data_IF_553597385085
#
_entry.id   IF_553597385085
#
_cell.length_a   1.000
_cell.length_b   1.000
_cell.length_c   1.000
_cell.angle_alpha   90.00
_cell.angle_beta   90.00
_cell.angle_gamma   90.00
#
_symmetry.space_group_name_H-M   'P 1'
#
loop_
_entity.id
_entity.type
_entity.pdbx_description
1 polymer ?
#
# COMPACT_ATOMS: atom_id res chain seq x y z
N UNK A 1 7.61 8.77 -25.26
CA UNK A 1 6.19 9.45 -25.24
C UNK A 1 5.36 8.74 -23.96
N UNK A 2 5.37 9.48 -22.42
CA UNK A 2 5.09 8.87 -21.34
C UNK A 2 3.34 9.33 -21.31
N UNK A 3 2.61 8.68 -21.61
CA UNK A 3 1.64 8.78 -21.40
C UNK A 3 0.95 8.70 -19.97
N UNK A 4 1.45 10.84 -19.41
CA UNK A 4 0.73 10.09 -18.19
C UNK A 4 -0.40 10.05 -17.70
N UNK A 5 -1.28 9.39 -17.39
CA UNK A 5 -2.42 9.54 -16.80
C UNK A 5 -2.88 11.01 -16.43
N UNK A 6 -4.46 11.78 -17.05
CA UNK A 6 -4.29 12.51 -16.10
C UNK A 6 -4.74 12.66 -14.66
N UNK A 7 -4.22 13.27 -13.94
CA UNK A 7 -4.20 13.19 -12.80
C UNK A 7 -5.79 13.55 -12.12
N UNK A 8 -6.20 12.76 -11.10
CA UNK A 8 -7.95 13.20 -10.80
C UNK A 8 -7.82 14.48 -10.53
N UNK A 9 -8.84 15.24 -10.54
CA UNK A 9 -8.99 16.54 -10.25
C UNK A 9 -9.42 16.66 -8.69
N UNK A 10 -8.54 16.94 -7.67
CA UNK A 10 -8.50 16.62 -6.44
C UNK A 10 -9.57 17.95 -5.56
N UNK A 11 -10.82 17.54 -6.17
CA UNK A 11 -11.64 18.70 -5.61
C UNK A 11 -12.48 18.14 -4.32
N UNK A 12 -12.80 17.15 -4.05
CA UNK A 12 -13.31 16.44 -3.53
C UNK A 12 -12.86 16.07 -2.12
N UNK A 13 -11.31 15.37 -1.88
CA UNK A 13 -10.25 14.80 -1.06
C UNK A 13 -9.18 15.47 -2.09
N UNK A 14 -8.25 15.13 -0.83
CA UNK A 14 -6.62 14.99 -1.48
C UNK A 14 -6.09 14.38 -0.31
N UNK A 15 -4.84 13.69 -0.79
CA UNK A 15 -3.74 13.64 0.33
C UNK A 15 -2.85 14.66 0.91
N UNK A 16 -2.70 14.87 1.63
CA UNK A 16 -1.82 15.56 2.22
C UNK A 16 -0.75 14.96 2.95
N UNK A 17 0.49 14.73 1.83
CA UNK A 17 1.75 14.16 1.83
C UNK A 17 2.98 14.98 1.45
N UNK A 18 3.97 15.14 2.21
CA UNK A 18 4.87 15.69 1.77
C UNK A 18 5.87 15.20 0.78
N UNK A 19 5.72 16.22 -0.55
CA UNK A 19 6.95 15.52 -1.52
C UNK A 19 8.31 15.11 -0.56
N UNK A 20 8.67 14.14 -1.23
CA UNK A 20 9.79 13.36 -0.55
C UNK A 20 9.95 12.40 0.79
N UNK A 21 8.55 12.47 1.41
CA UNK A 21 8.21 11.85 2.47
C UNK A 21 8.63 10.32 1.81
N UNK A 22 9.19 9.44 3.22
CA UNK A 22 9.87 8.31 3.09
C UNK A 22 9.32 7.38 4.03
N UNK A 23 8.80 6.20 3.71
CA UNK A 23 8.24 5.29 5.40
C UNK A 23 9.20 4.85 5.06
N UNK A 24 9.24 3.73 6.38
CA UNK A 24 9.95 3.39 6.94
C UNK A 24 9.55 1.85 7.54
N UNK A 25 10.51 0.73 7.58
CA UNK A 25 10.28 -0.34 7.95
C UNK A 25 11.30 -1.49 8.03
N UNK A 26 11.13 -2.69 8.88
CA UNK A 26 11.79 -3.77 8.99
C UNK A 26 11.58 -5.08 9.01
N UNK A 27 12.29 -5.90 7.64
CA UNK A 27 11.71 -7.17 7.40
C UNK A 27 10.97 -8.12 8.38
N UNK A 28 10.08 -8.70 8.54
CA UNK A 28 9.52 -9.36 9.57
C UNK A 28 8.89 -8.73 10.29
N UNK A 29 9.21 -7.39 10.65
CA UNK A 29 8.53 -7.37 12.26
C UNK A 29 7.03 -5.92 11.43
N UNK A 30 6.79 -5.54 12.89
CA UNK A 30 5.08 -4.78 12.43
C UNK A 30 6.02 -3.06 11.88
N UNK A 31 5.07 -2.62 10.92
CA UNK A 31 5.25 -1.36 10.52
C UNK A 31 4.18 -0.77 10.30
N UNK A 32 3.45 0.55 10.46
CA UNK A 32 2.43 1.07 9.88
C UNK A 32 3.26 2.46 8.99
N UNK A 33 1.98 2.59 8.31
CA UNK A 33 2.36 3.58 7.28
C UNK A 33 1.10 4.64 7.48
N UNK A 34 1.76 5.93 7.74
CA UNK A 34 0.72 6.97 8.26
C UNK A 34 0.32 8.08 7.26
N UNK A 35 -0.58 9.07 7.19
CA UNK A 35 -0.40 9.88 6.00
C UNK A 35 -2.23 10.17 6.44
N UNK A 36 -1.75 11.36 6.09
CA UNK A 36 -3.23 12.38 6.59
C UNK A 36 -4.08 12.89 5.12
N UNK A 37 -5.66 12.54 5.08
CA UNK A 37 -6.43 13.17 4.03
C UNK A 37 -7.19 14.21 4.45
N UNK A 38 -7.65 15.22 3.37
CA UNK A 38 -8.56 16.28 3.68
C UNK A 38 -9.87 15.74 2.90
N UNK A 39 -11.02 15.77 3.08
CA UNK A 39 -11.97 16.06 2.41
C UNK A 39 -12.58 17.14 2.76
N UNK A 40 -12.65 18.12 1.34
CA UNK A 40 -13.48 18.70 1.03
C UNK A 40 -14.88 19.06 0.79
N UNK A 41 -15.73 17.93 0.88
CA UNK A 41 -16.63 17.35 0.35
C UNK A 41 -17.55 16.47 1.19
N UNK A 42 -18.93 16.52 0.88
CA UNK A 42 -19.43 15.40 1.85
C UNK A 42 -19.47 14.09 1.22
N UNK A 43 -19.95 12.83 1.34
CA UNK A 43 -19.70 11.48 0.97
C UNK A 43 -18.72 10.91 1.32
N UNK A 44 -18.91 9.67 1.16
CA UNK A 44 -18.24 8.90 1.69
C UNK A 44 -16.90 8.78 0.88
N UNK A 45 -15.34 8.69 1.69
CA UNK A 45 -14.38 8.58 0.94
C UNK A 45 -13.82 7.17 1.38
N UNK A 46 -12.98 6.57 0.66
CA UNK A 46 -12.22 4.98 1.56
C UNK A 46 -10.49 5.44 0.83
N UNK A 47 -9.39 4.93 1.02
CA UNK A 47 -8.17 4.70 0.79
C UNK A 47 -7.95 3.48 1.10
N UNK A 48 -6.68 3.42 -0.07
CA UNK A 48 -5.98 2.38 0.18
C UNK A 48 -4.67 2.63 -0.21
N UNK A 49 -3.79 1.35 -0.04
CA UNK A 49 -1.98 1.56 -0.67
C UNK A 49 -2.04 0.02 -1.00
N UNK A 50 -0.94 0.36 -2.27
CA UNK A 50 -0.26 -0.64 -2.68
C UNK A 50 1.14 0.24 -2.58
N UNK A 51 1.99 -1.45 -2.50
CA UNK A 51 3.60 -1.19 -2.27
C UNK A 51 3.90 -2.44 -3.78
N UNK A 52 5.06 -1.47 -4.67
CA UNK A 52 5.26 -1.92 -5.72
C UNK A 52 6.96 -2.15 -5.48
N UNK A 53 7.30 -3.61 -6.04
CA UNK A 53 8.72 -3.94 -6.37
C UNK A 53 9.28 -3.53 -7.90
N UNK A 54 10.21 -2.53 -8.13
CA UNK A 54 10.96 -2.71 -9.38
C UNK A 54 11.38 -4.53 -9.82
N UNK A 55 10.33 -5.05 -10.96
CA UNK A 55 11.04 -6.53 -11.40
C UNK A 55 11.98 -5.73 -12.94
N UNK A 56 12.74 -6.54 -12.48
CA UNK A 56 13.91 -6.29 -14.21
C UNK A 56 13.53 -6.97 -15.51
N UNK A 57 13.27 -5.82 -16.26
CA UNK A 57 12.84 -6.48 -17.68
C UNK A 57 10.85 -6.34 -17.44
N UNK A 58 10.46 -5.88 -16.58
CA UNK A 58 8.68 -6.29 -16.37
C UNK A 58 8.33 -4.67 -15.79
N UNK A 59 9.04 -3.92 -14.69
CA UNK A 59 8.93 -2.74 -14.37
C UNK A 59 8.74 -2.88 -12.93
N UNK A 60 7.31 -1.59 -12.41
CA UNK A 60 7.03 -1.62 -11.02
C UNK A 60 5.72 -2.71 -11.04
N UNK A 61 5.78 -3.68 -10.13
CA UNK A 61 4.78 -4.82 -9.93
C UNK A 61 4.77 -4.54 -8.58
N UNK A 62 3.21 -4.95 -7.88
CA UNK A 62 2.21 -4.97 -6.63
C UNK A 62 2.85 -5.86 -6.44
N UNK A 63 3.34 -5.40 -4.92
CA UNK A 63 3.82 -6.79 -4.14
C UNK A 63 2.89 -6.46 -3.07
N UNK A 64 2.04 -5.83 -2.77
CA UNK A 64 0.90 -5.50 -1.74
C UNK A 64 -0.12 -4.56 -1.61
N UNK A 65 -1.14 -5.14 -1.66
CA UNK A 65 -2.07 -4.22 -2.37
C UNK A 65 -3.58 -4.49 -1.30
N UNK A 66 -3.44 -3.56 -0.35
CA UNK A 66 -4.94 -3.11 0.65
C UNK A 66 -5.79 -3.14 0.06
N UNK A 67 -6.92 -3.67 1.03
CA UNK A 67 -8.35 -3.40 0.87
C UNK A 67 -8.53 -2.05 0.92
N UNK A 68 -9.59 -1.65 0.45
CA UNK A 68 -9.97 -0.07 0.66
C UNK A 68 -10.95 -0.14 1.94
N UNK A 69 -10.13 0.77 2.69
CA UNK A 69 -10.80 1.08 4.30
C UNK A 69 -11.71 2.63 4.10
N UNK A 70 -12.58 2.60 5.08
CA UNK A 70 -13.63 3.97 4.83
C UNK A 70 -12.31 4.94 5.77
N UNK A 71 -12.37 6.36 5.50
CA UNK A 71 -11.75 7.61 5.92
C UNK A 71 -12.59 8.27 7.04
N UNK A 72 -13.71 8.45 5.96
CA UNK A 72 -14.58 9.32 6.06
C UNK A 72 -15.79 9.65 5.42
N UNK A 73 -16.91 10.63 5.79
CA UNK A 73 -17.93 11.03 4.96
C UNK A 73 -18.05 12.23 5.04
N UNK A 74 -17.87 13.59 5.96
CA UNK A 74 -17.95 14.83 5.98
C UNK A 74 -16.55 15.66 6.03
N UNK A 75 -16.65 17.17 5.12
CA UNK A 75 -15.16 17.64 5.47
C UNK A 75 -14.61 17.54 6.80
N UNK A 76 -13.41 17.69 6.24
CA UNK A 76 -12.30 17.37 7.40
C UNK A 76 -11.15 17.05 7.15
N UNK A 77 -10.31 17.09 8.14
CA UNK A 77 -8.92 16.15 7.93
C UNK A 77 -9.05 14.79 8.93
N UNK A 78 -8.57 14.02 8.15
CA UNK A 78 -8.51 12.52 8.68
C UNK A 78 -7.30 12.14 9.01
N UNK A 79 -6.55 11.22 9.75
CA UNK A 79 -5.11 10.55 9.88
C UNK A 79 -5.52 9.18 9.55
N UNK A 80 -5.11 8.65 8.47
CA UNK A 80 -4.90 7.18 8.01
C UNK A 80 -4.00 6.35 8.35
N UNK A 81 -4.05 5.16 8.97
CA UNK A 81 -3.37 4.53 9.82
C UNK A 81 -3.28 2.94 8.92
N UNK A 82 -2.09 2.90 8.79
CA UNK A 82 -1.90 1.37 7.96
C UNK A 82 -1.22 0.24 8.94
N UNK A 83 -1.87 -0.73 9.76
CA UNK A 83 -0.96 -1.49 10.20
C UNK A 83 -0.41 -2.70 9.65
N UNK A 84 0.25 -3.20 9.64
CA UNK A 84 1.02 -4.67 9.12
C UNK A 84 1.79 -4.70 10.02
N UNK A 85 1.25 -6.32 10.72
CA UNK A 85 1.69 -6.92 12.01
C UNK A 85 2.73 -7.77 11.62
N UNK A 86 3.54 -7.85 10.52
CA UNK A 86 4.87 -8.58 10.06
C UNK A 86 4.93 -8.17 9.29
N UNK A 87 5.56 -7.47 8.17
CA UNK A 87 5.89 -6.64 6.80
C UNK A 87 6.83 -7.63 6.30
N UNK A 88 6.07 -8.41 5.24
CA UNK A 88 6.49 -9.34 4.44
C UNK A 88 7.04 -9.07 3.05
N UNK A 89 8.09 -8.10 3.34
CA UNK A 89 9.03 -7.43 2.24
C UNK A 89 10.64 -7.56 2.84
N UNK A 90 11.24 -8.16 1.50
CA UNK A 90 13.07 -8.42 2.20
C UNK A 90 13.32 -6.71 2.19
N UNK A 91 14.97 -6.50 2.51
CA UNK A 91 15.42 -5.31 2.32
C UNK A 91 15.31 -4.76 1.04
N UNK A 92 15.30 -3.96 1.29
CA UNK A 92 15.07 -2.80 0.35
C UNK A 92 14.20 -1.75 -0.14
N UNK A 93 14.12 -0.49 -1.03
CA UNK A 93 13.50 0.28 -1.42
C UNK A 93 12.29 -0.47 -2.08
N UNK A 94 10.80 0.13 -1.94
CA UNK A 94 9.87 0.07 -2.63
C UNK A 94 8.99 1.44 -3.23
N UNK A 95 8.15 1.35 -4.32
CA UNK A 95 7.09 2.48 -3.86
C UNK A 95 5.97 2.59 -3.43
N UNK A 96 5.78 2.97 -2.95
CA UNK A 96 4.11 3.51 -2.36
C UNK A 96 3.27 4.19 -3.52
N UNK A 97 2.21 3.54 -3.58
CA UNK A 97 0.89 4.04 -3.90
C UNK A 97 -0.16 4.28 -3.02
N UNK A 98 -0.54 5.84 -2.99
CA UNK A 98 -1.81 5.72 -1.98
C UNK A 98 -2.91 5.93 -2.32
N UNK A 99 -3.91 5.99 -2.42
CA UNK A 99 -4.83 6.18 -3.24
C UNK A 99 -6.34 6.50 -2.40
N UNK A 100 -6.97 7.46 -2.68
CA UNK A 100 -8.53 8.07 -2.24
C UNK A 100 -9.44 8.23 -3.03
N UNK A 101 -10.60 7.32 -3.14
CA UNK A 101 -11.56 7.18 -3.83
C UNK A 101 -12.82 7.38 -3.50
N UNK A 102 -13.53 7.28 -3.62
CA UNK A 102 -15.20 7.17 -3.87
C UNK A 102 -15.68 6.01 -3.15
N UNK A 103 -16.73 5.89 -2.54
CA UNK A 103 -17.11 4.20 -2.28
C UNK A 103 -17.34 3.44 -3.31
N UNK A 104 -18.24 2.35 -3.16
CA UNK A 104 -18.46 1.41 -4.41
C UNK A 104 -19.95 1.64 -4.87
N UNK A 105 -19.84 2.20 -6.18
CA UNK A 105 -21.07 2.91 -6.83
C UNK A 105 -22.33 1.67 -6.74
N UNK A 106 -23.57 1.58 -6.32
CA UNK A 106 -23.85 0.05 -6.05
C UNK A 106 -24.15 -0.29 -7.03
N UNK A 107 -24.89 0.59 -8.38
CA UNK A 107 -24.99 -0.05 -9.79
C UNK A 107 -23.68 -0.48 -10.58
N UNK A 108 -22.78 0.87 -10.91
CA UNK A 108 -21.74 0.05 -11.71
C UNK A 108 -20.89 -0.68 -10.70
N UNK A 109 -20.45 -1.10 -9.51
CA UNK A 109 -19.18 -1.97 -9.01
C UNK A 109 -18.36 -0.93 -8.78
N UNK A 110 -18.08 0.66 -9.63
CA UNK A 110 -16.70 0.97 -9.66
C UNK A 110 -16.67 2.38 -9.03
N UNK A 111 -15.44 2.45 -8.26
CA UNK A 111 -14.96 3.23 -7.66
C UNK A 111 -14.55 4.77 -8.17
N UNK A 112 -14.87 5.71 -7.95
CA UNK A 112 -13.86 6.80 -8.99
C UNK A 112 -12.91 7.45 -7.93
N UNK A 113 -11.75 7.35 -8.52
CA UNK A 113 -10.38 8.04 -8.15
C UNK A 113 -10.17 9.81 -7.75
N UNK A 114 -10.35 9.94 -6.34
CA UNK A 114 -10.40 11.36 -5.86
C UNK A 114 -8.72 11.89 -5.74
N UNK A 115 -7.96 11.17 -5.32
CA UNK A 115 -6.94 11.87 -5.70
C UNK A 115 -5.77 10.76 -5.18
N UNK A 116 -4.61 10.48 -5.83
CA UNK A 116 -3.75 9.52 -5.85
C UNK A 116 -2.42 10.25 -6.06
N UNK A 117 -1.50 9.37 -4.78
CA UNK A 117 0.17 9.33 -5.14
C UNK A 117 0.67 8.12 -5.69
N UNK A 118 1.86 8.67 -7.00
CA UNK A 118 1.98 7.19 -7.11
C UNK A 118 2.98 7.61 -8.17
N UNK A 119 3.75 6.84 -8.66
CA UNK A 119 4.89 6.96 -9.79
C UNK A 119 4.64 7.47 -10.92
N UNK A 120 3.03 6.06 -11.20
CA UNK A 120 2.34 7.04 -12.72
C UNK A 120 2.08 8.33 -13.01
N UNK A 121 1.67 9.08 -11.44
CA UNK A 121 1.36 10.97 -11.72
C UNK A 121 2.59 11.68 -11.60
N UNK A 122 4.13 10.88 -11.67
CA UNK A 122 4.96 11.82 -11.01
C UNK A 122 5.33 12.29 -9.59
N UNK A 123 4.37 11.78 -9.03
CA UNK A 123 4.61 12.07 -7.28
C UNK A 123 4.39 10.52 -6.21
N UNK A 124 4.86 10.11 -6.87
CA UNK A 124 6.08 8.40 -6.38
C UNK A 124 6.61 8.81 -4.70
N UNK A 125 6.17 7.87 -4.01
CA UNK A 125 6.56 7.64 -2.96
C UNK A 125 7.44 6.53 -2.42
N UNK A 126 8.62 6.72 -1.75
CA UNK A 126 9.13 5.15 -1.27
C UNK A 126 9.09 5.05 0.31
N UNK A 127 9.30 3.35 -0.25
CA UNK A 127 9.27 2.64 1.59
C UNK A 127 11.00 1.90 1.62
N UNK A 128 11.19 2.68 2.17
CA UNK A 128 12.84 1.90 3.00
C UNK A 128 12.47 0.71 4.09
N UNK A 129 12.76 -0.62 3.19
CA UNK A 129 13.01 -1.51 4.41
C UNK A 129 14.09 -2.00 4.90
N UNK A 130 14.95 -2.35 6.16
CA UNK A 130 15.61 -2.63 6.72
C UNK A 130 15.75 -4.19 6.85
N UNK A 131 16.75 -4.88 6.88
CA UNK A 131 16.59 -6.32 7.03
C UNK A 131 18.03 -6.86 5.92
N UNK A 132 17.85 -8.65 6.76
CA UNK A 132 18.67 -8.90 5.65
C UNK A 132 18.29 -8.95 3.67
N UNK A 133 19.42 -9.02 3.16
CA UNK A 133 19.42 -9.01 1.69
C UNK A 133 19.26 -10.40 1.43
N UNK A 134 18.16 -10.59 0.42
CA UNK A 134 17.62 -11.76 0.04
C UNK A 134 17.67 -11.27 -1.75
N UNK A 135 17.33 -12.83 -2.47
CA UNK A 135 17.19 -12.43 -3.71
C UNK A 135 15.41 -12.82 -4.02
N UNK A 136 14.92 -12.65 -2.85
CA UNK A 136 13.48 -12.30 -2.97
C UNK A 136 12.75 -11.20 -2.49
N UNK A 137 11.76 -10.49 -3.04
CA UNK A 137 11.23 -9.61 -2.92
C UNK A 137 10.17 -9.61 -1.45
N UNK A 138 8.89 -10.96 -1.35
CA UNK A 138 8.67 -11.18 0.14
C UNK A 138 9.34 -11.91 1.13
N UNK A 139 9.43 -11.72 2.47
CA UNK A 139 9.81 -12.82 3.31
C UNK A 139 8.15 -12.96 3.98
N UNK A 140 8.08 -14.85 4.04
CA UNK A 140 7.55 -14.75 5.02
C UNK A 140 7.98 -15.35 6.30
N UNK A 141 7.65 -14.92 7.83
CA UNK A 141 7.83 -15.51 8.87
C UNK A 141 7.12 -16.81 9.05
N UNK A 142 7.63 -18.03 8.95
CA UNK A 142 6.95 -19.58 9.41
C UNK A 142 7.61 -19.82 10.89
N UNK A 143 6.38 -19.68 11.68
CA UNK A 143 6.57 -20.48 13.05
C UNK A 143 5.76 -21.99 12.81
N UNK A 144 7.13 -23.01 13.20
CA UNK A 144 6.44 -24.58 13.36
C UNK A 144 6.15 -24.64 14.43
N UNK A 145 4.67 -25.22 14.41
CA UNK A 145 3.91 -25.44 15.86
C UNK A 145 4.38 -26.95 16.22
N UNK A 146 4.70 -26.85 16.95
CA UNK A 146 6.22 -27.80 17.73
C UNK A 146 7.10 -28.29 17.43
N UNK A 147 8.01 -28.93 17.94
CA UNK A 147 9.17 -29.50 17.51
C UNK A 147 9.28 -31.13 16.89
N UNK A 148 10.15 -30.43 15.62
CA UNK A 148 10.50 -31.29 14.39
C UNK A 148 9.41 -31.83 14.10
N UNK A 149 9.52 -31.64 12.28
CA UNK A 149 8.48 -32.34 11.81
C UNK A 149 8.69 -33.94 12.16
N UNK A 150 7.03 -34.68 12.35
CA UNK A 150 6.95 -36.67 12.66
C UNK A 150 7.60 -36.85 11.35
N UNK A 151 8.23 -37.66 11.08
CA UNK A 151 8.62 -38.30 9.84
C UNK A 151 7.42 -38.76 9.62
N UNK A 152 6.71 -38.94 8.10
CA UNK A 152 5.33 -39.48 8.09
C UNK A 152 5.50 -40.70 7.88
N UNK A 153 5.00 -41.11 8.55
CA UNK A 153 4.99 -43.25 8.31
C UNK A 153 4.69 -43.38 6.87
N UNK A 154 5.42 -44.16 6.77
CA UNK A 154 5.20 -44.90 5.14
C UNK A 154 4.52 -45.84 5.70
N UNK A 155 2.61 -45.52 4.93
CA UNK A 155 2.19 -46.64 4.75
C UNK A 155 2.28 -47.93 4.24
N UNK A 156 2.82 -49.02 5.00
CA UNK A 156 2.87 -50.25 4.44
C UNK A 156 1.51 -50.56 3.41
#
# INVERSE_FOLDING_TARGET
>A
MSCALPKPEAHRARLLVEEGHVFHGRSGEAATLVFDAELLEEGPVEAAVSIEALQLGVGWEPVILTEFQPVGAAPGRYRVELDIPALPLAAGDYSVNLFLCTATHPVSGMRAPLDTRGWTYGNGLVMQVEGPKTDCVACLQLHWLDEQPQAVAEAA
#
